data_IF_584800266328
#
_entry.id   IF_584800266328
#
_cell.length_a   1.000
_cell.length_b   1.000
_cell.length_c   1.000
_cell.angle_alpha   90.00
_cell.angle_beta   90.00
_cell.angle_gamma   90.00
#
_symmetry.space_group_name_H-M   'P 1'
#
loop_
_entity.id
_entity.type
_entity.pdbx_description
1 polymer ?
#
# COMPACT_ATOMS: atom_id res chain seq x y z
N UNK A 1 -41.03 0.76 9.74
CA UNK A 1 -40.19 1.21 8.59
C UNK A 1 -39.55 2.32 8.28
N UNK A 2 -39.71 3.52 9.22
CA UNK A 2 -39.04 4.83 9.21
C UNK A 2 -37.64 4.07 9.75
N UNK A 3 -37.60 3.44 11.37
CA UNK A 3 -36.14 2.76 11.49
C UNK A 3 -35.53 2.38 10.69
N UNK A 4 -36.19 1.23 9.73
CA UNK A 4 -35.13 0.62 8.98
C UNK A 4 -34.62 1.34 7.52
N UNK A 5 -35.28 2.14 7.13
CA UNK A 5 -34.87 3.46 6.28
C UNK A 5 -33.74 3.91 6.67
N UNK A 6 -33.63 4.87 7.74
CA UNK A 6 -32.71 5.50 8.86
C UNK A 6 -31.43 4.29 8.92
N UNK A 7 -31.55 3.09 9.07
CA UNK A 7 -30.51 2.16 8.77
C UNK A 7 -29.70 2.10 7.69
N UNK A 8 -30.68 1.87 6.82
CA UNK A 8 -30.11 2.16 5.17
C UNK A 8 -29.30 3.13 4.72
N UNK A 9 -30.38 4.36 4.83
CA UNK A 9 -29.47 6.08 4.86
C UNK A 9 -28.24 6.21 5.59
N UNK A 10 -28.18 6.05 6.68
CA UNK A 10 -26.60 5.89 7.36
C UNK A 10 -25.95 5.16 6.77
N UNK A 11 -25.96 3.72 6.59
CA UNK A 11 -25.10 2.64 5.99
C UNK A 11 -24.89 3.47 4.59
N UNK A 12 -25.41 4.07 3.82
CA UNK A 12 -25.43 4.61 2.38
C UNK A 12 -24.15 6.04 2.26
N UNK A 13 -24.53 6.38 3.07
CA UNK A 13 -24.03 8.09 3.45
C UNK A 13 -22.21 7.19 3.45
N UNK A 14 -22.14 6.03 4.17
CA UNK A 14 -20.88 5.73 4.45
C UNK A 14 -19.82 4.70 3.66
N UNK A 15 -21.15 4.28 2.76
CA UNK A 15 -20.67 3.45 1.47
C UNK A 15 -20.69 4.01 0.03
N UNK A 16 -21.59 5.10 0.06
CA UNK A 16 -21.35 5.39 -1.14
C UNK A 16 -22.65 4.77 -2.02
N UNK A 17 -23.11 5.11 -3.06
CA UNK A 17 -24.08 4.08 -4.01
C UNK A 17 -23.14 2.58 -4.54
N UNK A 18 -23.56 2.10 -4.81
CA UNK A 18 -22.97 0.77 -5.29
C UNK A 18 -23.18 0.71 -6.59
N UNK A 19 -22.05 0.73 -7.33
CA UNK A 19 -21.51 0.67 -8.50
C UNK A 19 -20.68 -0.72 -9.19
N UNK A 20 -20.54 -1.95 -8.26
CA UNK A 20 -20.32 -2.96 -8.81
C UNK A 20 -21.05 -4.01 -7.69
N UNK A 21 -20.67 -5.30 -8.23
CA UNK A 21 -21.28 -6.63 -7.52
C UNK A 21 -20.52 -6.97 -6.66
N UNK A 22 -21.05 -6.97 -5.05
CA UNK A 22 -20.72 -7.25 -3.96
C UNK A 22 -20.46 -8.71 -3.63
N UNK A 23 -19.25 -9.38 -3.31
CA UNK A 23 -18.75 -10.74 -2.98
C UNK A 23 -19.41 -10.92 -1.19
N UNK A 24 -20.44 -11.30 -0.90
CA UNK A 24 -20.78 -11.70 0.49
C UNK A 24 -19.59 -12.28 0.77
N UNK A 25 -19.49 -12.01 2.41
CA UNK A 25 -19.30 -12.66 3.73
C UNK A 25 -17.35 -12.47 3.40
N UNK A 26 -17.30 -11.25 3.67
CA UNK A 26 -15.96 -10.76 3.82
C UNK A 26 -15.32 -10.77 5.33
N UNK A 27 -16.05 -11.07 5.86
CA UNK A 27 -15.88 -11.16 7.65
C UNK A 27 -17.04 -11.86 8.18
N UNK A 28 -16.98 -12.84 9.70
CA UNK A 28 -18.04 -13.28 10.12
C UNK A 28 -19.48 -12.64 10.05
N UNK A 29 -19.57 -10.91 10.51
CA UNK A 29 -20.96 -10.40 10.76
C UNK A 29 -21.41 -10.00 9.25
N UNK A 30 -20.46 -9.62 7.78
CA UNK A 30 -21.02 -9.59 7.07
C UNK A 30 -21.80 -10.85 6.55
N UNK A 31 -21.01 -12.05 6.77
CA UNK A 31 -21.47 -13.10 6.24
C UNK A 31 -23.09 -13.58 7.08
N UNK A 32 -23.72 -13.27 8.00
CA UNK A 32 -24.89 -13.66 9.34
C UNK A 32 -25.89 -12.56 8.81
N UNK A 33 -25.24 -11.60 8.14
CA UNK A 33 -26.16 -10.63 7.93
C UNK A 33 -26.79 -10.89 6.25
N UNK A 34 -25.79 -11.03 5.84
CA UNK A 34 -26.14 -11.88 3.95
C UNK A 34 -27.16 -13.29 4.34
N UNK A 35 -27.28 -13.98 5.04
CA UNK A 35 -27.65 -15.13 5.60
C UNK A 35 -29.22 -14.61 6.25
N UNK A 36 -28.86 -13.86 7.05
CA UNK A 36 -30.40 -13.20 7.86
C UNK A 36 -31.11 -12.84 6.28
N UNK A 37 -30.40 -12.07 5.34
CA UNK A 37 -31.04 -11.18 4.23
C UNK A 37 -31.81 -12.67 3.15
N UNK A 38 -30.89 -13.71 3.31
CA UNK A 38 -31.78 -14.88 2.56
C UNK A 38 -32.65 -15.32 2.99
N UNK A 39 -32.85 -14.91 4.67
CA UNK A 39 -33.95 -15.72 5.14
C UNK A 39 -35.23 -14.72 5.00
N UNK A 40 -34.99 -13.93 5.14
CA UNK A 40 -36.18 -12.42 5.23
C UNK A 40 -36.57 -12.48 3.73
N UNK A 41 -35.63 -12.63 2.22
CA UNK A 41 -36.08 -12.56 1.00
C UNK A 41 -36.75 -13.91 0.66
N UNK A 42 -36.98 -15.24 1.37
CA UNK A 42 -37.57 -16.50 1.39
C UNK A 42 -38.79 -15.88 2.52
N UNK A 43 -38.88 -15.32 2.75
CA UNK A 43 -39.98 -14.95 4.04
C UNK A 43 -41.20 -13.81 3.06
N UNK A 44 -40.59 -12.59 2.36
CA UNK A 44 -41.10 -12.07 1.53
C UNK A 44 -41.46 -12.98 0.45
N UNK A 45 -41.34 -14.32 -0.11
CA UNK A 45 -41.78 -14.74 -1.47
C UNK A 45 -42.52 -14.61 -0.96
N UNK A 46 -42.73 -15.99 0.15
CA UNK A 46 -43.92 -16.83 0.97
C UNK A 46 -45.30 -15.98 1.22
N UNK A 47 -44.88 -14.50 1.99
CA UNK A 47 -45.87 -13.94 2.21
C UNK A 47 -46.11 -13.30 0.61
N UNK A 48 -45.66 -12.94 -0.30
CA UNK A 48 -46.28 -12.41 -1.53
C UNK A 48 -47.35 -13.17 -2.55
N UNK A 49 -46.97 -14.38 -2.12
CA UNK A 49 -47.73 -15.57 -2.95
C UNK A 49 -48.79 -15.99 -1.75
N UNK A 50 -48.48 -16.09 -0.56
CA UNK A 50 -50.16 -15.85 0.44
C UNK A 50 -50.51 -14.37 -0.02
N UNK A 51 -50.32 -13.28 -0.39
CA UNK A 51 -51.32 -12.28 -0.49
C UNK A 51 -52.09 -12.25 -2.12
N UNK A 52 -51.45 -13.13 -2.52
CA UNK A 52 -52.28 -13.31 -4.20
C UNK A 52 -53.37 -14.21 -3.35
N UNK A 53 -53.69 -15.40 -2.49
CA UNK A 53 -54.56 -16.03 -1.86
C UNK A 53 -55.73 -16.01 -1.08
N UNK A 54 -55.32 -14.93 0.06
CA UNK A 54 -56.19 -13.83 1.16
C UNK A 54 -55.12 -12.63 1.82
N UNK A 55 -56.23 -11.83 2.07
CA UNK A 55 -55.42 -10.09 2.03
C UNK A 55 -54.70 -10.44 3.32
N UNK A 56 -53.51 -9.48 2.75
CA UNK A 56 -52.06 -9.23 3.31
C UNK A 56 -51.99 -7.81 3.69
N UNK A 57 -51.72 -7.46 4.92
CA UNK A 57 -51.69 -5.54 5.43
C UNK A 57 -50.36 -5.43 4.31
N UNK A 58 -50.23 -4.39 3.59
CA UNK A 58 -49.44 -3.63 2.78
C UNK A 58 -48.21 -3.38 3.51
N UNK A 59 -48.41 -2.89 4.72
CA UNK A 59 -47.46 -2.43 5.76
C UNK A 59 -46.38 -3.58 5.96
N UNK A 60 -46.99 -4.88 5.85
CA UNK A 60 -46.33 -5.91 6.80
C UNK A 60 -45.41 -6.48 5.16
N UNK A 61 -46.11 -6.30 4.37
CA UNK A 61 -45.13 -6.79 3.02
C UNK A 61 -43.62 -5.50 2.75
N UNK A 62 -44.48 -4.46 2.94
CA UNK A 62 -43.17 -3.08 3.19
C UNK A 62 -42.20 -3.16 3.87
N UNK A 63 -42.72 -3.23 5.04
CA UNK A 63 -41.69 -4.11 6.35
C UNK A 63 -40.41 -5.04 6.12
N UNK A 64 -40.85 -6.23 5.51
CA UNK A 64 -40.29 -7.28 5.25
C UNK A 64 -39.35 -6.87 4.26
N UNK A 65 -39.66 -6.34 3.03
CA UNK A 65 -38.92 -5.57 1.70
C UNK A 65 -37.86 -4.87 2.30
N UNK A 66 -38.26 -3.84 3.42
CA UNK A 66 -37.15 -2.78 4.21
C UNK A 66 -36.56 -3.62 4.88
N UNK A 67 -36.63 -4.53 5.46
CA UNK A 67 -35.70 -5.76 6.24
C UNK A 67 -34.83 -6.05 5.69
N UNK A 68 -34.95 -6.47 4.77
CA UNK A 68 -34.06 -7.48 3.64
C UNK A 68 -32.86 -6.44 2.88
N UNK A 69 -33.53 -4.99 3.00
CA UNK A 69 -32.58 -3.93 2.11
C UNK A 69 -31.57 -3.63 3.88
N UNK A 70 -32.17 -3.56 4.62
CA UNK A 70 -31.47 -3.07 5.80
C UNK A 70 -30.23 -3.87 6.05
N UNK A 71 -31.02 -5.51 6.22
CA UNK A 71 -29.41 -6.82 6.32
C UNK A 71 -28.52 -6.76 5.21
N UNK A 72 -28.94 -5.37 4.22
CA UNK A 72 -27.52 -5.90 3.00
C UNK A 72 -26.85 -4.56 3.58
N UNK A 73 -27.64 -3.50 3.69
CA UNK A 73 -26.95 -2.09 3.95
C UNK A 73 -25.93 -2.24 5.19
N UNK A 74 -26.25 -3.08 6.49
CA UNK A 74 -25.51 -3.54 7.61
C UNK A 74 -24.83 -3.93 6.86
N UNK A 75 -24.76 -5.50 6.05
CA UNK A 75 -23.67 -6.18 5.71
C UNK A 75 -22.41 -5.45 5.45
N UNK A 76 -22.94 -4.67 4.33
CA UNK A 76 -22.03 -3.51 3.53
C UNK A 76 -21.36 -2.16 4.87
N UNK A 77 -21.69 -2.33 5.26
CA UNK A 77 -21.32 -1.17 6.49
C UNK A 77 -20.41 -2.21 7.01
N UNK A 78 -20.32 -3.39 7.72
CA UNK A 78 -19.73 -4.44 8.62
C UNK A 78 -18.26 -4.56 7.74
N UNK A 79 -18.72 -4.88 6.33
CA UNK A 79 -17.52 -4.64 5.33
C UNK A 79 -16.58 -3.41 5.41
N UNK A 80 -17.14 -2.22 5.00
CA UNK A 80 -16.53 -1.34 5.17
C UNK A 80 -15.58 -1.07 6.67
N UNK A 81 -15.99 -1.35 7.07
CA UNK A 81 -15.63 -0.98 9.08
C UNK A 81 -14.47 -2.11 9.03
N UNK A 82 -14.41 -2.81 8.47
CA UNK A 82 -13.14 -4.04 8.67
C UNK A 82 -12.36 -3.75 7.55
N UNK A 83 -12.67 -3.51 6.83
CA UNK A 83 -11.52 -3.01 5.87
C UNK A 83 -10.53 -1.52 6.42
N UNK A 84 -11.65 -0.47 6.69
CA UNK A 84 -10.77 0.77 7.26
C UNK A 84 -10.03 0.14 8.60
N UNK A 85 -10.80 -0.81 9.79
CA UNK A 85 -9.98 -1.62 10.40
C UNK A 85 -8.26 -2.21 10.04
N UNK A 86 -8.63 -2.79 9.27
CA UNK A 86 -7.12 -3.23 8.33
C UNK A 86 -6.38 -2.24 7.81
N UNK A 87 -6.63 -1.01 7.71
CA UNK A 87 -6.14 -0.05 6.85
C UNK A 87 -5.48 0.74 8.30
N UNK A 88 -6.18 0.96 9.17
CA UNK A 88 -5.21 1.71 10.83
C UNK A 88 -4.52 1.15 10.91
N UNK A 89 -4.39 -0.58 11.07
CA UNK A 89 -3.56 -1.78 11.91
C UNK A 89 -2.50 -1.88 11.04
N UNK A 90 -2.36 -1.63 9.78
CA UNK A 90 -1.17 -1.50 8.73
C UNK A 90 -0.67 -0.38 8.76
N UNK A 91 -0.95 0.96 8.76
CA UNK A 91 -0.64 2.36 9.54
C UNK A 91 0.45 1.84 10.50
N UNK A 92 -0.32 1.69 11.44
CA UNK A 92 0.15 1.52 12.92
C UNK A 92 1.48 0.09 13.17
N UNK A 93 1.45 -0.81 12.14
CA UNK A 93 2.12 -1.50 12.12
C UNK A 93 3.75 -0.81 11.19
N UNK A 94 2.84 -0.36 10.20
CA UNK A 94 4.15 0.67 9.09
C UNK A 94 4.73 1.58 9.93
N UNK A 95 4.16 2.28 11.19
CA UNK A 95 4.44 3.44 12.27
C UNK A 95 5.84 2.63 13.25
N UNK A 96 5.46 2.04 13.49
CA UNK A 96 6.77 1.17 14.57
C UNK A 96 7.74 0.75 13.38
N UNK A 97 7.75 0.04 12.81
CA UNK A 97 8.77 -0.72 11.76
C UNK A 97 9.54 0.94 11.54
N UNK A 98 9.19 1.83 11.16
CA UNK A 98 9.37 3.07 10.93
C UNK A 98 10.44 3.47 12.28
N UNK A 99 9.71 3.37 13.20
CA UNK A 99 10.02 4.37 14.36
C UNK A 99 11.45 2.99 15.28
N UNK A 100 11.12 1.69 14.44
CA UNK A 100 12.38 0.88 15.41
C UNK A 100 14.06 1.09 14.24
N UNK A 101 13.01 1.02 12.93
CA UNK A 101 14.37 1.28 11.81
C UNK A 101 15.15 2.60 11.81
N UNK A 102 14.31 3.56 12.30
CA UNK A 102 14.93 4.80 12.56
C UNK A 102 15.68 4.81 13.81
N UNK A 103 15.70 4.48 14.88
CA UNK A 103 16.60 4.12 15.98
C UNK A 103 17.75 3.74 16.00
N UNK A 104 17.73 2.33 14.41
CA UNK A 104 19.40 1.96 14.53
C UNK A 104 20.24 3.01 13.43
N UNK A 105 19.85 4.41 13.07
CA UNK A 105 20.70 4.89 12.01
C UNK A 105 20.81 5.99 12.86
N UNK A 106 22.19 6.08 13.60
CA UNK A 106 23.30 7.67 13.91
C UNK A 106 24.15 7.24 13.52
N UNK A 107 24.09 8.14 12.18
CA UNK A 107 25.45 8.57 12.09
C UNK A 107 25.16 10.02 11.21
N UNK A 108 25.93 11.13 11.53
CA UNK A 108 25.57 13.01 11.03
C UNK A 108 26.36 12.17 9.48
N UNK A 109 25.05 13.04 8.68
CA UNK A 109 25.56 13.19 6.93
C UNK A 109 24.80 14.38 6.85
N UNK A 110 26.11 14.98 6.46
CA UNK A 110 26.42 16.39 5.42
C UNK A 110 25.79 16.14 4.00
N UNK A 111 25.10 15.02 3.48
CA UNK A 111 24.94 14.91 2.26
C UNK A 111 23.53 15.71 1.76
N UNK A 112 23.27 16.39 0.89
CA UNK A 112 22.28 17.28 0.59
C UNK A 112 21.74 16.83 -0.95
N UNK A 113 20.63 16.80 -1.80
CA UNK A 113 20.03 16.24 -2.95
C UNK A 113 20.15 17.75 -3.52
N UNK A 114 20.86 17.82 -4.28
CA UNK A 114 21.07 19.11 -5.49
C UNK A 114 21.73 18.34 -6.38
N UNK A 115 21.40 18.70 -7.50
CA UNK A 115 21.84 18.02 -8.87
C UNK A 115 22.79 17.72 -9.10
N UNK A 116 23.63 18.89 -8.31
CA UNK A 116 25.39 18.78 -8.25
C UNK A 116 25.71 17.86 -7.55
N UNK A 117 25.50 17.18 -6.60
CA UNK A 117 25.48 16.14 -5.47
C UNK A 117 24.99 14.48 -6.22
N UNK A 118 23.95 14.72 -6.70
CA UNK A 118 23.42 13.42 -7.97
C UNK A 118 23.94 12.96 -9.04
N UNK A 119 25.18 14.03 -9.99
CA UNK A 119 25.57 13.68 -10.71
C UNK A 119 26.53 12.97 -10.16
N UNK A 120 27.17 13.65 -9.17
CA UNK A 120 28.69 12.99 -8.52
C UNK A 120 28.29 11.83 -7.86
N UNK A 121 27.30 11.01 -7.69
CA UNK A 121 26.60 9.65 -7.04
C UNK A 121 26.43 9.21 -8.43
N UNK A 122 25.85 9.63 -9.52
CA UNK A 122 25.77 8.66 -10.69
C UNK A 122 26.76 8.63 -11.29
N UNK A 123 28.14 8.97 -11.49
CA UNK A 123 29.50 8.71 -11.36
C UNK A 123 29.99 7.68 -10.73
N UNK A 124 29.68 7.92 -9.57
CA UNK A 124 30.35 6.17 -8.74
C UNK A 124 29.07 5.35 -8.58
N UNK A 125 27.93 5.64 -9.14
CA UNK A 125 27.12 4.41 -9.33
C UNK A 125 27.78 3.58 -10.57
N UNK A 126 27.82 4.40 -11.63
CA UNK A 126 28.37 4.03 -13.11
C UNK A 126 29.57 3.23 -12.72
N UNK A 127 30.75 3.78 -12.35
CA UNK A 127 31.73 3.11 -11.86
C UNK A 127 31.71 1.74 -11.30
N UNK A 128 30.67 1.65 -10.36
CA UNK A 128 30.92 0.24 -9.72
C UNK A 128 29.68 -0.96 -10.30
N UNK A 129 28.79 -0.60 -11.63
CA UNK A 129 28.44 -0.85 -11.96
C UNK A 129 28.69 -1.55 -13.23
N UNK A 130 30.26 -0.98 -14.03
CA UNK A 130 30.99 -1.45 -14.80
C UNK A 130 31.77 -2.25 -14.56
N UNK A 131 32.16 -1.91 -12.98
CA UNK A 131 33.29 -2.93 -12.47
C UNK A 131 32.58 -4.41 -12.20
N UNK A 132 31.06 -4.39 -11.99
CA UNK A 132 30.36 -5.75 -11.68
C UNK A 132 29.95 -6.07 -12.89
N UNK A 133 29.99 -5.58 -14.35
CA UNK A 133 29.65 -5.71 -14.87
C UNK A 133 28.09 -5.45 -15.57
N UNK A 134 27.21 -4.86 -14.51
CA UNK A 134 25.50 -4.90 -14.55
C UNK A 134 25.14 -3.48 -14.74
N UNK A 135 24.95 -3.22 -15.63
CA UNK A 135 24.13 -2.00 -16.68
C UNK A 135 22.90 -1.32 -15.70
N UNK A 136 23.22 -0.22 -14.94
CA UNK A 136 21.59 -0.17 -13.98
C UNK A 136 20.73 1.03 -14.36
N UNK A 137 19.94 1.15 -13.33
CA UNK A 137 19.16 2.66 -13.80
C UNK A 137 19.29 3.14 -12.35
N UNK A 138 19.42 4.54 -12.35
CA UNK A 138 19.80 5.23 -10.91
C UNK A 138 18.26 6.20 -10.96
N UNK A 139 17.87 6.32 -10.23
CA UNK A 139 16.96 7.27 -9.82
C UNK A 139 17.15 8.28 -8.26
N UNK A 140 17.01 9.40 -8.30
CA UNK A 140 16.78 10.36 -6.77
C UNK A 140 15.36 11.04 -6.81
N UNK A 141 14.68 10.69 -5.76
CA UNK A 141 13.92 11.59 -4.92
C UNK A 141 13.74 12.39 -3.95
N UNK A 142 13.26 13.72 -4.45
CA UNK A 142 12.87 14.32 -2.72
C UNK A 142 11.92 14.03 -1.82
N UNK A 143 11.99 15.00 -0.54
CA UNK A 143 11.55 14.36 0.65
C UNK A 143 9.99 14.14 0.55
N UNK A 144 9.52 14.39 -0.85
CA UNK A 144 7.66 14.71 -1.33
C UNK A 144 8.03 13.23 -2.19
N UNK A 145 8.79 12.57 -2.02
CA UNK A 145 9.32 11.20 -3.21
C UNK A 145 9.10 11.96 -4.89
N UNK A 146 9.09 12.80 -5.00
CA UNK A 146 9.39 13.38 -6.44
C UNK A 146 10.72 13.32 -7.00
N UNK A 147 10.20 12.73 -8.24
CA UNK A 147 11.88 12.93 -8.99
C UNK A 147 12.29 13.72 -9.24
N UNK A 148 13.85 13.67 -8.71
CA UNK A 148 14.65 14.80 -9.16
C UNK A 148 16.00 14.56 -9.61
N UNK A 149 15.99 13.20 -9.85
CA UNK A 149 17.25 12.63 -10.75
C UNK A 149 17.16 11.34 -11.39
N UNK A 150 17.58 11.12 -12.80
CA UNK A 150 17.48 9.85 -13.30
C UNK A 150 18.21 9.52 -14.31
N UNK A 151 19.08 8.58 -14.34
CA UNK A 151 19.91 7.99 -15.34
C UNK A 151 19.94 6.48 -15.44
N UNK A 152 19.63 6.51 -16.75
CA UNK A 152 20.11 4.89 -17.47
C UNK A 152 20.97 4.51 -18.32
N UNK A 153 22.02 3.44 -17.99
CA UNK A 153 22.98 2.89 -18.80
C UNK A 153 22.66 2.28 -19.62
N UNK A 154 23.92 1.92 -20.94
CA UNK A 154 23.15 1.28 -21.76
C UNK A 154 22.85 -0.07 -21.74
N UNK A 155 22.40 -0.91 -22.16
CA UNK A 155 21.98 -2.54 -21.97
C UNK A 155 21.26 -2.33 -20.47
N UNK A 156 20.73 -1.48 -19.71
CA UNK A 156 19.77 -1.71 -18.66
C UNK A 156 18.34 -2.39 -19.02
N UNK A 157 17.72 -3.38 -18.49
CA UNK A 157 16.64 -3.82 -18.66
C UNK A 157 15.65 -2.41 -18.50
N UNK A 158 14.70 -3.08 -19.33
CA UNK A 158 13.46 -1.85 -19.33
C UNK A 158 12.63 -1.54 -18.01
N UNK A 159 12.49 -2.52 -17.14
CA UNK A 159 11.84 -2.57 -16.03
C UNK A 159 12.32 -1.94 -15.34
N UNK A 160 13.77 -1.80 -15.05
CA UNK A 160 14.92 -1.27 -14.39
C UNK A 160 14.86 0.09 -14.18
N UNK A 161 14.08 0.95 -15.31
CA UNK A 161 13.27 2.64 -14.85
C UNK A 161 12.50 2.64 -14.15
N UNK A 162 11.63 1.50 -14.04
CA UNK A 162 10.11 1.96 -13.25
C UNK A 162 11.16 1.45 -11.89
N UNK A 163 11.52 0.59 -12.11
CA UNK A 163 11.71 -0.18 -10.44
C UNK A 163 13.16 0.43 -9.74
N UNK A 164 14.04 1.16 -10.18
CA UNK A 164 14.70 2.25 -9.41
C UNK A 164 14.22 3.26 -9.19
N UNK A 165 13.04 3.94 -9.65
CA UNK A 165 12.00 5.14 -9.16
C UNK A 165 11.23 4.81 -8.10
N UNK A 166 10.71 3.62 -8.16
CA UNK A 166 9.71 2.63 -6.88
C UNK A 166 11.01 2.57 -5.81
N UNK A 167 11.95 1.60 -6.38
CA UNK A 167 12.83 1.74 -4.72
C UNK A 167 13.32 3.09 -4.37
N UNK A 168 13.71 4.32 -4.68
CA UNK A 168 13.27 5.26 -4.37
C UNK A 168 12.38 6.04 -3.70
N UNK A 169 11.01 6.14 -4.46
CA UNK A 169 10.44 6.29 -3.63
C UNK A 169 9.82 5.29 -2.05
N UNK A 170 9.93 4.10 -2.28
CA UNK A 170 9.20 3.57 -1.12
C UNK A 170 10.61 3.86 -0.02
N UNK A 171 11.55 3.98 -0.54
CA UNK A 171 12.84 4.58 0.92
C UNK A 171 12.88 5.81 1.36
N UNK A 172 12.13 6.15 0.59
CA UNK A 172 11.42 8.02 0.73
C UNK A 172 10.18 7.92 1.57
N UNK A 173 9.77 6.84 1.33
CA UNK A 173 8.13 6.63 1.80
C UNK A 173 7.94 6.22 3.16
N UNK A 174 8.92 5.28 3.43
CA UNK A 174 9.06 4.27 4.83
C UNK A 174 10.03 4.74 5.34
N UNK A 175 11.37 5.69 4.88
CA UNK A 175 12.07 6.31 5.56
C UNK A 175 13.08 5.12 6.31
N UNK A 176 13.22 3.87 5.64
CA UNK A 176 14.50 2.53 5.25
C UNK A 176 14.77 2.56 4.33
N UNK A 177 16.01 1.31 4.05
CA UNK A 177 16.14 0.66 3.35
C UNK A 177 15.19 -0.13 2.31
N UNK A 178 14.94 -0.12 1.22
CA UNK A 178 14.05 -1.44 0.76
C UNK A 178 14.39 -2.88 1.05
N UNK A 179 15.70 -3.10 1.31
CA UNK A 179 15.97 -4.56 1.81
C UNK A 179 15.23 -5.09 3.37
N UNK A 180 15.62 -3.81 3.99
CA UNK A 180 14.48 -4.33 5.20
C UNK A 180 13.06 -4.36 5.42
N UNK A 181 12.20 -4.40 4.24
CA UNK A 181 10.98 -4.66 3.63
C UNK A 181 11.46 -6.13 3.65
N UNK A 182 11.86 -6.98 2.88
CA UNK A 182 12.07 -8.35 2.44
C UNK A 182 11.74 -9.03 3.35
N UNK A 183 11.85 -8.93 4.37
CA UNK A 183 11.60 -10.27 5.55
C UNK A 183 10.08 -10.15 6.08
N UNK A 184 9.61 -8.99 6.16
CA UNK A 184 8.60 -8.36 7.10
C UNK A 184 7.15 -8.34 6.24
N UNK A 185 7.53 -8.70 4.81
CA UNK A 185 6.61 -8.69 3.66
C UNK A 185 6.82 -10.31 2.86
N UNK A 186 7.36 -11.32 3.61
CA UNK A 186 6.84 -12.46 3.12
C UNK A 186 5.67 -13.07 3.21
N UNK A 187 4.95 -14.20 2.00
CA UNK A 187 4.00 -14.74 2.54
C UNK A 187 3.61 -15.11 3.76
N UNK A 188 2.43 -14.88 4.82
CA UNK A 188 2.18 -14.78 6.24
C UNK A 188 2.64 -13.66 7.39
N UNK A 189 3.51 -13.18 6.69
CA UNK A 189 4.71 -11.99 7.96
C UNK A 189 3.39 -10.69 7.64
N UNK A 190 3.91 -9.86 8.75
CA UNK A 190 2.92 -8.61 9.16
C UNK A 190 2.61 -7.62 8.25
N UNK A 191 3.48 -7.60 7.54
CA UNK A 191 3.48 -6.63 5.81
C UNK A 191 3.35 -7.61 4.34
N UNK A 192 3.11 -8.43 4.13
CA UNK A 192 2.76 -9.61 3.00
C UNK A 192 2.17 -8.94 2.39
N UNK A 193 1.34 -8.28 2.54
CA UNK A 193 0.68 -7.80 1.34
C UNK A 193 1.33 -5.84 0.99
N UNK A 194 1.95 -5.25 1.43
CA UNK A 194 2.44 -3.96 1.72
C UNK A 194 2.87 -3.76 0.37
N UNK A 195 3.16 -4.57 -0.80
CA UNK A 195 3.69 -4.33 -1.76
C UNK A 195 2.32 -3.90 -3.22
N UNK A 196 1.22 -4.18 -2.61
CA UNK A 196 0.15 -3.75 -3.55
C UNK A 196 -0.14 -2.53 -3.13
N UNK A 197 0.23 -1.73 -1.79
CA UNK A 197 -0.03 -0.01 -1.85
C UNK A 197 0.40 0.50 -2.69
N UNK A 198 0.53 1.87 -2.13
CA UNK A 198 1.26 2.91 -3.16
C UNK A 198 1.05 2.72 -4.76
N UNK A 199 0.20 2.39 -5.14
CA UNK A 199 -0.45 1.68 -6.53
C UNK A 199 0.47 1.07 -7.14
N UNK A 200 0.83 -0.15 -6.30
CA UNK A 200 2.07 -1.12 -6.67
C UNK A 200 3.44 -0.46 -6.59
N UNK A 201 3.86 1.01 -6.18
CA UNK A 201 5.16 1.59 -6.81
C UNK A 201 6.36 0.86 -5.09
N UNK A 202 5.14 0.05 -4.46
CA UNK A 202 6.41 -0.50 -3.26
C UNK A 202 6.95 -1.42 -3.06
N UNK A 203 8.47 -0.94 -3.49
CA UNK A 203 9.35 -2.28 -3.52
C UNK A 203 9.85 -2.92 -2.64
N UNK A 204 9.84 -3.80 -1.84
CA UNK A 204 10.36 -4.58 -0.95
C UNK A 204 11.34 -5.95 -1.04
N UNK A 205 12.24 -5.25 -1.91
CA UNK A 205 14.15 -5.70 -2.11
C UNK A 205 14.59 -4.53 -2.08
N UNK A 206 15.92 -5.39 -2.32
CA UNK A 206 17.50 -4.22 -1.88
C UNK A 206 17.67 -2.81 -2.93
N UNK A 207 18.18 -2.12 -3.02
CA UNK A 207 18.89 -1.53 -3.80
C UNK A 207 17.72 0.40 -3.69
N UNK A 208 17.42 0.44 -2.45
CA UNK A 208 16.66 1.49 -1.87
C UNK A 208 17.19 2.10 -0.76
N UNK A 209 17.98 3.48 -1.10
CA UNK A 209 18.11 4.22 0.25
C UNK A 209 17.25 5.56 0.23
N UNK A 210 17.09 5.63 2.35
CA UNK A 210 16.95 6.90 2.17
C UNK A 210 18.26 7.91 2.64
N UNK A 211 17.99 9.09 2.24
CA UNK A 211 19.29 9.89 2.51
C UNK A 211 18.68 10.95 3.56
N UNK A 212 19.29 11.31 4.99
CA UNK A 212 18.96 11.52 6.02
C UNK A 212 20.21 13.01 6.00
N UNK A 213 19.39 14.00 6.69
CA UNK A 213 20.21 14.99 7.39
C UNK A 213 19.90 15.51 8.43
N UNK A 214 20.65 15.84 9.23
CA UNK A 214 20.28 16.18 10.75
C UNK A 214 19.26 15.33 11.34
N UNK A 215 19.15 13.79 11.05
CA UNK A 215 18.40 12.73 11.12
C UNK A 215 17.16 12.91 10.72
N UNK A 216 16.63 14.17 9.49
CA UNK A 216 15.37 13.72 8.89
C UNK A 216 15.80 13.20 7.40
N UNK A 217 15.00 12.32 6.87
CA UNK A 217 15.08 12.36 5.30
C UNK A 217 14.89 13.11 4.92
N UNK A 218 15.85 13.95 4.17
CA UNK A 218 15.56 14.98 2.82
C UNK A 218 15.34 14.39 1.26
N UNK A 219 15.34 12.85 1.28
CA UNK A 219 15.37 12.33 -0.10
C UNK A 219 15.36 11.08 0.29
N UNK A 220 15.68 10.48 -1.33
CA UNK A 220 16.04 8.98 -0.66
C UNK A 220 16.77 8.80 -2.87
N UNK A 221 17.55 7.11 -2.74
CA UNK A 221 17.72 7.12 -4.05
C UNK A 221 17.70 5.46 -4.02
N UNK A 222 16.99 4.91 -5.60
CA UNK A 222 17.09 4.03 -5.81
C UNK A 222 17.95 3.30 -7.16
N UNK A 223 18.60 2.23 -7.03
CA UNK A 223 19.55 1.37 -8.20
C UNK A 223 18.36 0.11 -8.49
N UNK A 224 18.68 -0.17 -9.87
CA UNK A 224 17.65 -1.47 -10.25
C UNK A 224 18.62 -1.81 -12.09
N UNK A 225 19.18 -3.08 -11.89
CA UNK A 225 19.71 -3.35 -13.13
C UNK A 225 19.96 -5.20 -13.15
N UNK A 226 20.73 -5.41 -11.71
CA UNK A 226 20.44 -6.86 -11.67
C UNK A 226 19.94 -7.44 -10.39
N UNK A 227 20.42 -8.53 -9.40
CA UNK A 227 20.04 -8.86 -8.49
C UNK A 227 19.73 -8.22 -7.26
N UNK A 228 19.27 -8.13 -6.20
CA UNK A 228 19.11 -7.55 -5.14
C UNK A 228 20.72 -7.14 -4.58
N UNK A 229 20.80 -8.07 -4.24
CA UNK A 229 22.58 -7.41 -3.88
C UNK A 229 23.49 -7.26 -4.54
N UNK A 230 23.54 -7.16 -6.25
CA UNK A 230 24.00 -6.37 -7.19
C UNK A 230 23.70 -5.02 -6.78
N UNK A 231 22.39 -4.65 -6.74
CA UNK A 231 21.51 -3.12 -6.86
C UNK A 231 22.40 -2.90 -5.12
N UNK A 232 22.36 -3.23 -4.38
CA UNK A 232 22.42 -3.25 -3.26
C UNK A 232 23.93 -2.79 -3.05
N UNK A 233 24.68 -3.58 -3.38
CA UNK A 233 26.00 -3.20 -3.64
C UNK A 233 27.04 -2.15 -4.46
N UNK A 234 26.04 -1.79 -5.19
CA UNK A 234 26.26 -0.59 -6.18
C UNK A 234 25.74 0.90 -5.91
N UNK A 235 25.14 0.80 -4.94
CA UNK A 235 24.34 1.79 -4.49
C UNK A 235 24.60 1.87 -2.76
N UNK A 236 25.55 0.79 -2.19
CA UNK A 236 25.92 1.54 -0.57
C UNK A 236 26.85 1.77 -1.32
N UNK A 237 28.05 1.28 -2.29
CA UNK A 237 29.31 2.01 -2.91
C UNK A 237 28.91 3.34 -3.39
N UNK A 238 28.15 4.00 -3.97
CA UNK A 238 28.26 5.16 -4.05
C UNK A 238 27.56 6.41 -3.14
N UNK A 239 27.46 5.67 -1.70
CA UNK A 239 26.63 6.23 -0.91
C UNK A 239 28.08 6.38 0.27
N UNK A 240 29.03 5.61 0.26
CA UNK A 240 30.23 5.58 0.82
C UNK A 240 31.33 6.25 0.10
N UNK A 241 31.12 6.23 -0.87
CA UNK A 241 32.46 7.46 -1.58
C UNK A 241 31.74 8.88 -1.35
N UNK A 242 30.36 8.97 -1.53
CA UNK A 242 30.19 10.46 -1.57
C UNK A 242 30.16 10.88 0.47
N UNK A 243 30.47 10.02 1.36
CA UNK A 243 30.11 10.39 2.53
C UNK A 243 31.63 10.43 3.44
N UNK A 244 33.02 10.60 1.87
CA UNK A 244 34.35 11.05 2.39
C UNK A 244 35.10 9.48 2.59
N UNK A 245 34.45 8.56 1.78
CA UNK A 245 35.46 7.08 2.00
C UNK A 245 36.58 6.93 3.08
N UNK A 246 36.05 6.61 4.49
CA UNK A 246 36.72 5.75 5.20
C UNK A 246 37.56 4.64 4.58
N UNK A 247 38.87 4.64 4.36
CA UNK A 247 39.59 3.52 4.38
C UNK A 247 39.78 3.23 5.23
#
# INVERSE_FOLDING_TARGET
IKYLEDIIDKSTEVNGLMREFVVPGVNPSSAALHVARTVVRRAERIVTALAKQVPVREELRKYINRLSDACFAMARLEEARAKNQEIEELKDTVRQVVKTLGAMGKEEDSMDMSIETLKKMAGFIEEKAKEIGVPVAFSAVDEGGNLLYFQRMEGTLLISTKVSQDKAYTACALKCPTCDLADVTKPGESLWSLHNSGDGRIICFGGGYPIKKDGKVIGAIGVSGGTAEEDMAVATYALEKMQGGKA
#
